data_IF_157203344310
#
_entry.id   IF_157203344310
#
_cell.length_a   1.000
_cell.length_b   1.000
_cell.length_c   1.000
_cell.angle_alpha   90.00
_cell.angle_beta   90.00
_cell.angle_gamma   90.00
#
_symmetry.space_group_name_H-M   'P 1'
#
loop_
_entity.id
_entity.type
_entity.pdbx_description
1 polymer ?
#
# COMPACT_ATOMS: atom_id res chain seq x y z
N UNK A 1 -27.45 3.47 0.23
CA UNK A 1 -25.73 3.36 1.79
C UNK A 1 -24.37 2.76 0.32
N UNK A 2 -24.03 3.84 0.48
CA UNK A 2 -22.27 3.19 -0.27
C UNK A 2 -21.69 2.13 0.80
N UNK A 3 -21.52 1.60 0.53
CA UNK A 3 -20.33 0.78 1.08
C UNK A 3 -19.08 1.75 1.33
N UNK A 4 -18.75 1.08 2.56
CA UNK A 4 -16.93 1.93 3.10
C UNK A 4 -16.50 1.07 2.67
N UNK A 5 -15.29 1.63 1.53
CA UNK A 5 -14.27 0.71 1.10
C UNK A 5 -13.28 0.91 1.94
N UNK A 6 -12.13 0.12 2.38
CA UNK A 6 -11.15 0.29 3.12
C UNK A 6 -9.96 0.06 2.01
N UNK A 7 -8.84 0.46 2.38
CA UNK A 7 -7.21 -0.03 1.67
C UNK A 7 -6.07 0.52 2.45
N UNK A 8 -5.39 -0.23 1.54
CA UNK A 8 -3.75 -0.17 2.38
C UNK A 8 -3.24 0.03 1.24
N UNK A 9 -2.18 1.23 1.45
CA UNK A 9 -1.23 2.06 0.18
C UNK A 9 -0.17 2.09 0.67
N UNK A 10 0.76 2.10 -0.21
CA UNK A 10 2.15 2.01 -0.45
C UNK A 10 2.52 3.40 -0.66
N UNK A 11 2.86 4.45 -0.40
CA UNK A 11 3.79 5.39 -0.81
C UNK A 11 5.39 5.50 -1.15
N UNK A 12 5.73 6.28 -2.17
CA UNK A 12 6.97 6.30 -2.22
C UNK A 12 7.40 8.10 -2.84
N UNK A 13 8.30 8.53 -1.69
CA UNK A 13 9.30 9.99 -2.01
C UNK A 13 9.88 10.36 -3.71
N UNK A 14 10.34 11.00 -3.93
CA UNK A 14 11.14 11.57 -4.69
C UNK A 14 12.96 11.09 -4.15
N UNK A 15 12.59 11.32 -3.01
CA UNK A 15 14.37 10.57 -2.46
C UNK A 15 13.93 9.15 -1.98
N UNK A 16 13.03 8.10 -2.90
CA UNK A 16 13.19 6.61 -2.44
C UNK A 16 12.40 5.94 -1.50
N UNK A 17 12.37 7.13 -0.15
CA UNK A 17 11.63 6.38 1.06
C UNK A 17 9.95 5.99 0.83
N UNK A 18 9.38 4.96 1.66
CA UNK A 18 8.54 4.54 1.21
C UNK A 18 7.64 4.92 3.03
N UNK A 19 6.30 4.86 2.58
CA UNK A 19 5.53 4.57 3.60
C UNK A 19 3.98 3.83 3.40
N UNK A 20 3.85 3.03 4.39
CA UNK A 20 2.91 2.15 4.54
C UNK A 20 1.60 2.55 4.86
N UNK A 21 0.51 2.86 4.99
CA UNK A 21 -0.71 3.17 5.56
C UNK A 21 -2.37 2.66 5.74
N UNK A 22 -3.42 2.71 5.73
CA UNK A 22 -4.27 2.33 5.72
C UNK A 22 -5.06 3.45 6.15
N UNK A 23 -6.30 3.72 4.74
CA UNK A 23 -7.33 5.17 4.88
C UNK A 23 -8.73 4.06 4.17
N UNK A 24 -9.55 5.03 4.34
CA UNK A 24 -10.93 4.98 3.41
C UNK A 24 -11.23 5.39 2.40
N UNK A 25 -10.26 6.55 2.33
CA UNK A 25 -10.32 7.37 1.07
C UNK A 25 -8.67 7.57 0.79
N UNK A 26 -8.33 7.41 -0.47
CA UNK A 26 -6.67 7.12 -1.11
C UNK A 26 -6.34 8.92 -1.62
N UNK A 27 -7.37 9.31 -2.05
CA UNK A 27 -6.94 10.98 -2.65
C UNK A 27 -6.70 11.52 -1.31
N UNK A 28 -7.63 12.12 -0.58
CA UNK A 28 -7.78 12.62 0.56
C UNK A 28 -6.45 12.35 1.43
N UNK A 29 -6.01 11.07 1.92
CA UNK A 29 -4.92 10.33 2.49
C UNK A 29 -3.46 11.08 1.57
N UNK A 30 -3.73 10.92 0.47
CA UNK A 30 -2.02 11.22 -0.48
C UNK A 30 -2.19 12.63 -0.62
N UNK A 31 -2.98 13.67 -0.22
CA UNK A 31 -3.00 14.91 -0.40
C UNK A 31 -2.31 15.48 1.24
N UNK A 32 -3.61 14.76 2.35
CA UNK A 32 -3.01 15.15 3.96
C UNK A 32 -0.89 14.75 3.87
N UNK A 33 -0.62 13.44 3.22
CA UNK A 33 0.66 13.24 3.41
C UNK A 33 1.59 14.36 2.48
N UNK A 34 1.24 14.91 1.34
CA UNK A 34 1.46 15.93 0.41
C UNK A 34 1.71 17.36 0.83
N UNK A 35 0.88 17.58 2.34
CA UNK A 35 0.53 18.61 3.07
C UNK A 35 -0.06 19.63 2.22
N UNK A 36 -1.53 19.25 1.30
CA UNK A 36 -1.73 20.29 0.46
C UNK A 36 -3.23 20.70 1.54
N UNK A 37 -3.71 19.15 2.57
CA UNK A 37 -4.78 19.34 3.54
C UNK A 37 -3.66 18.75 4.80
N UNK A 38 -4.72 19.66 6.08
CA UNK A 38 -4.11 18.93 7.60
C UNK A 38 -4.61 17.68 7.84
N UNK A 39 -3.62 16.83 8.54
CA UNK A 39 -3.91 15.79 8.94
C UNK A 39 -2.96 14.48 8.65
N UNK A 40 -1.68 14.65 7.91
CA UNK A 40 -0.62 13.85 7.38
C UNK A 40 0.11 13.36 8.39
N UNK A 41 0.83 12.41 8.41
CA UNK A 41 1.98 11.72 9.67
C UNK A 41 2.91 12.73 9.30
N UNK A 42 3.25 12.75 10.78
CA UNK A 42 4.91 13.71 10.79
C UNK A 42 5.95 13.29 9.95
N UNK A 43 6.35 12.05 9.87
CA UNK A 43 7.50 11.83 9.23
C UNK A 43 6.94 12.11 7.91
N UNK A 44 5.89 11.89 7.01
CA UNK A 44 5.91 12.55 6.09
C UNK A 44 6.04 14.05 5.27
N UNK A 45 5.16 14.76 6.86
CA UNK A 45 4.98 15.97 6.47
C UNK A 45 6.57 16.55 6.51
N UNK A 46 7.34 15.74 7.36
CA UNK A 46 8.71 16.10 7.47
C UNK A 46 9.93 16.05 6.05
N UNK A 47 9.41 14.92 5.32
CA UNK A 47 9.69 15.03 3.78
C UNK A 47 9.22 16.60 2.98
N UNK A 48 7.88 16.28 3.40
CA UNK A 48 7.79 17.71 2.14
C UNK A 48 8.08 18.68 2.80
N UNK A 49 8.37 19.04 3.99
CA UNK A 49 9.18 20.34 4.29
C UNK A 49 10.44 20.44 3.59
N UNK A 50 11.22 19.47 3.30
CA UNK A 50 12.52 19.56 2.66
C UNK A 50 12.32 19.35 1.19
N UNK A 51 11.22 19.16 0.89
CA UNK A 51 10.71 19.72 -0.56
C UNK A 51 10.55 18.22 -1.64
N UNK A 52 10.62 17.32 -0.36
CA UNK A 52 10.00 16.40 -1.06
C UNK A 52 8.91 15.46 -1.63
N UNK A 53 8.11 15.10 -2.49
CA UNK A 53 6.99 14.85 -3.21
C UNK A 53 6.52 13.30 -2.82
N UNK A 54 5.51 12.93 -2.54
CA UNK A 54 4.78 11.57 -2.29
C UNK A 54 3.84 11.36 -3.64
N UNK A 55 4.11 10.40 -3.88
CA UNK A 55 3.22 9.48 -5.46
C UNK A 55 2.88 7.86 -4.58
N UNK A 56 1.40 7.66 -4.85
CA UNK A 56 1.10 6.11 -4.24
C UNK A 56 1.74 5.43 -5.48
N UNK A 57 2.42 4.55 -4.97
CA UNK A 57 3.08 3.19 -5.67
C UNK A 57 1.81 2.02 -5.77
N UNK A 58 1.08 2.22 -5.09
CA UNK A 58 0.30 0.82 -5.21
C UNK A 58 -0.42 0.77 -3.74
N UNK A 59 -1.69 0.38 -4.07
CA UNK A 59 -3.01 0.44 -3.09
C UNK A 59 -3.53 -1.07 -3.13
N UNK A 60 -3.66 -1.92 -1.56
CA UNK A 60 -4.69 -3.15 -2.04
C UNK A 60 -6.02 -2.66 -1.74
N UNK A 61 -6.84 -3.36 -2.19
CA UNK A 61 -8.49 -2.93 -1.90
C UNK A 61 -9.13 -4.45 -1.23
N UNK A 62 -10.22 -4.52 -1.20
CA UNK A 62 -10.95 -5.89 -1.17
C UNK A 62 -11.36 -6.51 0.32
N UNK A 63 -10.62 -5.39 1.65
CA UNK A 63 -11.00 -5.60 2.96
C UNK A 63 -11.80 -5.83 3.34
N UNK A 64 -12.29 -6.87 4.21
CA UNK A 64 -13.82 -7.24 4.69
C UNK A 64 -14.22 -6.21 6.07
N UNK A 65 -13.29 -5.75 6.26
CA UNK A 65 -13.52 -4.56 7.72
C UNK A 65 -12.23 -3.93 7.88
N UNK A 66 -12.45 -2.59 8.28
CA UNK A 66 -11.17 -1.76 8.98
C UNK A 66 -10.28 -2.82 10.07
N UNK A 67 -10.37 -3.34 11.00
CA UNK A 67 -9.88 -4.39 11.59
C UNK A 67 -9.22 -5.65 10.49
N UNK A 68 -9.31 -5.53 9.72
CA UNK A 68 -8.31 -7.02 8.50
C UNK A 68 -7.71 -5.95 8.11
N UNK A 69 -7.87 -5.02 7.16
CA UNK A 69 -6.75 -3.82 6.68
C UNK A 69 -5.88 -3.26 7.30
N UNK A 70 -6.41 -2.95 8.83
CA UNK A 70 -5.20 -2.44 9.73
C UNK A 70 -4.24 -3.96 10.17
N UNK A 71 -4.63 -5.26 10.30
CA UNK A 71 -3.61 -6.28 10.62
C UNK A 71 -3.21 -6.58 9.35
N UNK A 72 -3.55 -6.36 7.92
CA UNK A 72 -2.46 -6.20 6.60
C UNK A 72 -1.75 -5.42 6.76
N UNK A 73 -1.72 -4.33 7.13
CA UNK A 73 -1.22 -2.90 7.37
C UNK A 73 0.26 -3.41 8.11
N UNK A 74 0.07 -3.50 9.08
CA UNK A 74 0.73 -4.12 10.15
C UNK A 74 1.66 -5.17 9.60
N UNK A 75 1.21 -6.50 9.29
CA UNK A 75 2.05 -7.36 9.18
C UNK A 75 2.68 -7.08 7.61
N UNK A 76 2.69 -6.51 7.20
CA UNK A 76 3.22 -5.89 5.28
C UNK A 76 4.51 -4.58 5.98
N UNK A 77 4.56 -4.04 7.01
CA UNK A 77 5.48 -3.23 7.50
C UNK A 77 6.70 -4.31 8.66
N UNK A 78 6.14 -5.85 9.10
CA UNK A 78 6.91 -6.40 9.83
C UNK A 78 7.69 -7.41 8.60
N UNK A 79 6.77 -7.63 7.78
CA UNK A 79 7.39 -8.70 7.14
C UNK A 79 8.80 -7.74 6.07
N UNK A 80 8.20 -6.57 5.39
CA UNK A 80 9.32 -5.14 5.32
C UNK A 80 10.25 -5.40 5.86
N UNK A 81 10.40 -5.18 7.06
CA UNK A 81 11.88 -5.37 8.25
C UNK A 81 12.45 -6.46 8.03
N UNK A 82 12.20 -7.69 7.80
CA UNK A 82 12.66 -8.87 7.51
C UNK A 82 13.26 -9.37 6.53
N UNK A 83 12.97 -7.91 5.43
CA UNK A 83 13.96 -8.45 3.75
C UNK A 83 15.57 -7.88 4.20
N UNK A 84 16.43 -8.18 3.54
CA UNK A 84 17.54 -7.23 3.44
C UNK A 84 17.43 -5.52 3.48
N UNK A 85 17.93 -4.57 4.48
CA UNK A 85 18.11 -3.18 4.03
C UNK A 85 19.09 -3.29 3.09
N UNK A 86 19.85 -4.14 2.74
CA UNK A 86 20.67 -3.60 1.04
C UNK A 86 19.53 -3.42 0.17
N UNK A 87 18.34 -4.00 -0.54
CA UNK A 87 17.38 -4.15 -1.60
C UNK A 87 16.69 -2.39 -1.64
N UNK A 88 16.41 -2.23 -2.55
CA UNK A 88 15.79 -0.85 -2.71
C UNK A 88 14.53 -0.38 -2.28
N UNK A 89 14.05 0.53 -1.44
CA UNK A 89 13.23 0.69 -0.04
C UNK A 89 11.71 0.20 -0.96
N UNK A 90 11.81 0.55 -2.13
CA UNK A 90 10.29 0.13 -2.74
C UNK A 90 10.20 -1.43 -3.46
N UNK A 91 11.29 -1.95 -3.91
CA UNK A 91 11.28 -3.33 -4.15
C UNK A 91 11.06 -4.10 -2.75
N UNK A 92 11.62 -3.52 -1.54
CA UNK A 92 11.53 -4.29 -0.24
C UNK A 92 10.14 -4.07 -0.09
N UNK A 93 9.56 -3.22 -0.28
CA UNK A 93 7.59 -3.22 0.23
C UNK A 93 7.20 -4.29 -0.59
N UNK A 94 7.20 -4.05 -2.08
CA UNK A 94 6.85 -5.61 -3.08
C UNK A 94 7.05 -6.82 -2.93
N UNK A 95 8.09 -7.18 -2.65
CA UNK A 95 8.24 -8.64 -2.01
C UNK A 95 7.95 -8.47 -1.11
N UNK A 96 7.69 -8.09 0.05
CA UNK A 96 7.14 -8.21 1.25
C UNK A 96 5.61 -8.28 0.93
N UNK A 97 5.26 -7.71 0.23
CA UNK A 97 4.04 -8.06 -0.04
C UNK A 97 3.25 -9.16 -0.79
N UNK A 98 4.21 -9.41 -1.76
CA UNK A 98 4.07 -10.66 -2.05
C UNK A 98 4.14 -11.80 -1.23
N UNK A 99 4.89 -11.61 -0.37
CA UNK A 99 4.76 -13.15 0.78
C UNK A 99 4.28 -12.77 2.13
N UNK A 100 3.32 -11.73 2.11
CA UNK A 100 1.94 -11.22 2.67
C UNK A 100 1.52 -12.04 2.23
N UNK A 101 0.92 -11.87 0.25
CA UNK A 101 -0.70 -12.70 -0.11
C UNK A 101 -0.25 -13.92 -0.26
N UNK A 102 1.12 -14.42 -0.22
CA UNK A 102 1.32 -15.80 -0.39
C UNK A 102 0.55 -16.76 1.27
N UNK A 103 0.77 -15.79 2.26
CA UNK A 103 0.45 -16.69 3.31
C UNK A 103 -1.31 -16.84 3.39
N UNK A 104 -2.10 -18.09 3.98
CA UNK A 104 -3.34 -18.05 4.16
C UNK A 104 -3.96 -16.89 4.98
N UNK A 105 -3.44 -16.26 5.81
CA UNK A 105 -4.07 -14.86 6.33
C UNK A 105 -2.63 -14.20 6.76
N UNK A 106 -3.32 -12.78 7.03
CA UNK A 106 -1.98 -12.01 7.36
C UNK A 106 -1.57 -12.07 8.49
N UNK A 107 -2.33 -12.39 9.86
CA UNK A 107 -1.70 -12.48 11.26
C UNK A 107 -2.35 -13.94 11.68
N UNK A 108 -1.99 -14.49 12.98
CA UNK A 108 -2.84 -15.39 13.28
C UNK A 108 -4.00 -15.16 13.86
N UNK A 109 -4.61 -13.95 13.90
CA UNK A 109 -6.29 -13.68 14.93
C UNK A 109 -6.60 -13.13 13.40
N UNK A 110 -6.02 -13.02 12.27
CA UNK A 110 -6.79 -12.82 11.06
C UNK A 110 -7.74 -13.55 10.61
N UNK A 111 -8.96 -13.18 9.71
CA UNK A 111 -9.58 -14.55 9.00
C UNK A 111 -8.66 -14.86 7.98
N UNK A 112 -9.16 -15.96 7.54
CA UNK A 112 -8.38 -16.11 6.09
C UNK A 112 -8.61 -15.50 5.14
N UNK A 113 -7.87 -15.44 3.79
CA UNK A 113 -8.31 -14.99 2.78
C UNK A 113 -9.45 -15.03 2.23
N UNK A 114 -9.42 -16.69 1.94
CA UNK A 114 -10.47 -17.94 1.34
C UNK A 114 -11.87 -17.05 1.87
N UNK A 115 -12.03 -16.23 3.23
CA UNK A 115 -13.20 -16.19 3.88
C UNK A 115 -13.42 -14.96 3.93
N UNK A 116 -12.65 -14.06 3.35
CA UNK A 116 -12.80 -12.46 2.63
C UNK A 116 -14.32 -12.44 1.68
N UNK A 117 -15.10 -11.84 1.80
CA UNK A 117 -16.07 -11.39 0.72
C UNK A 117 -15.80 -11.24 -0.81
N UNK A 118 -14.66 -10.75 -0.41
CA UNK A 118 -13.72 -10.66 -1.93
C UNK A 118 -11.83 -10.97 -1.78
N UNK A 119 -11.41 -11.24 -2.71
CA UNK A 119 -9.83 -11.56 -2.33
C UNK A 119 -9.26 -9.78 -2.26
N UNK A 120 -7.83 -9.74 -1.56
CA UNK A 120 -7.29 -8.57 -1.87
C UNK A 120 -6.83 -8.58 -2.95
N UNK A 121 -7.19 -7.36 -3.64
CA UNK A 121 -6.58 -6.88 -4.99
C UNK A 121 -5.91 -6.44 -5.09
N UNK A 122 -4.41 -6.15 -5.43
CA UNK A 122 -3.33 -5.13 -5.97
C UNK A 122 -4.08 -3.97 -6.88
N UNK A 123 -3.54 -2.79 -6.40
CA UNK A 123 -4.20 -1.97 -7.79
C UNK A 123 -2.94 -1.10 -7.82
N UNK A 124 -1.58 -1.46 -8.59
CA UNK A 124 -0.62 -0.19 -9.42
C UNK A 124 -0.64 0.65 -9.71
N UNK A 125 -0.26 1.63 -9.43
CA UNK A 125 -0.40 3.15 -9.89
C UNK A 125 0.71 3.72 -10.38
N UNK A 126 1.62 3.22 -10.07
CA UNK A 126 3.35 3.64 -10.45
C UNK A 126 3.82 2.18 -11.84
N UNK A 127 4.70 2.23 -12.93
CA UNK A 127 4.79 1.40 -13.60
C UNK A 127 6.06 0.87 -12.54
N UNK A 128 7.11 1.24 -12.47
CA UNK A 128 8.14 0.60 -11.38
C UNK A 128 7.27 -0.35 -9.90
N UNK A 129 6.27 0.11 -9.37
CA UNK A 129 5.75 -1.14 -8.71
C UNK A 129 5.21 -2.07 -9.29
N UNK A 130 4.67 -1.87 -10.57
CA UNK A 130 3.85 -2.91 -11.45
C UNK A 130 4.98 -3.64 -12.14
N UNK A 131 6.37 -3.29 -12.24
CA UNK A 131 7.71 -3.75 -12.72
C UNK A 131 7.87 -5.12 -11.71
N UNK A 132 7.39 -5.19 -10.14
CA UNK A 132 7.33 -6.16 -9.14
C UNK A 132 6.58 -7.15 -9.03
N UNK A 133 5.37 -7.13 -9.84
CA UNK A 133 4.36 -7.98 -10.12
C UNK A 133 4.23 -9.12 -11.60
N UNK A 134 5.60 -9.46 -11.73
CA UNK A 134 5.98 -9.73 -13.23
C UNK A 134 5.64 -11.45 -13.12
N UNK A 135 4.57 -11.84 -11.92
CA UNK A 135 4.05 -13.32 -12.01
C UNK A 135 2.58 -13.82 -12.18
N UNK A 136 2.26 -12.25 -12.88
CA UNK A 136 0.86 -11.74 -13.25
C UNK A 136 -0.45 -12.75 -13.11
N UNK A 137 -0.53 -12.74 -11.62
CA UNK A 137 -1.89 -13.28 -11.37
C UNK A 137 -3.28 -12.55 -11.05
N UNK A 138 -2.99 -11.65 -11.08
CA UNK A 138 -3.96 -9.83 -10.28
C UNK A 138 -4.50 -8.63 -11.25
N UNK A 139 -3.24 -9.00 -12.01
CA UNK A 139 -3.51 -7.75 -13.15
C UNK A 139 -4.82 -7.21 -13.66
N UNK A 140 -5.75 -6.69 -13.89
CA UNK A 140 -6.43 -6.36 -15.17
C UNK A 140 -6.66 -5.12 -15.22
N UNK A 141 -6.10 -4.53 -16.38
CA UNK A 141 -5.64 -2.81 -17.23
C UNK A 141 -5.75 -2.17 -16.35
N UNK A 142 -4.61 -1.21 -16.95
CA UNK A 142 -4.51 0.46 -16.80
C UNK A 142 -4.24 0.92 -17.95
N UNK A 143 -5.09 1.89 -18.06
CA UNK A 143 -4.93 2.85 -19.19
C UNK A 143 -4.38 3.94 -18.54
N UNK A 144 -2.89 5.02 -18.63
CA UNK A 144 -2.84 5.70 -18.23
C UNK A 144 -4.14 7.26 -19.19
N UNK A 145 -4.19 8.05 -18.62
CA UNK A 145 -5.17 9.17 -19.49
C UNK A 145 -4.19 10.37 -18.83
N UNK A 146 -3.67 10.83 -19.97
CA UNK A 146 -2.27 11.85 -19.69
C UNK A 146 -3.12 13.18 -19.27
N UNK A 147 -1.93 13.54 -18.51
CA UNK A 147 -1.57 14.95 -17.85
C UNK A 147 -2.67 15.84 -18.41
#
# INVERSE_FOLDING_TARGET
MKSTEFFVYLLVSSDNATYVGATVDLDHRLRQHNKEIKGGACATSAKVAKGEIWARACHVAGFPDWSAALQFEWRWKQLSRKLSQKMFPLERRMVALRNLLDLERPTSKAIAYTEWPSPPKIICELESAAAFDKDNKYIHQFTPTKI
#
